data_IF_979820380297
#
_entry.id   IF_979820380297
#
_cell.length_a   1.000
_cell.length_b   1.000
_cell.length_c   1.000
_cell.angle_alpha   90.00
_cell.angle_beta   90.00
_cell.angle_gamma   90.00
#
_symmetry.space_group_name_H-M   'P 1'
#
loop_
_entity.id
_entity.type
_entity.pdbx_description
1 polymer ?
#
# COMPACT_ATOMS: atom_id res chain seq x y z
N UNK A 1 -20.41 -42.64 -11.52
CA UNK A 1 -21.06 -41.08 -11.16
C UNK A 1 -19.72 -40.77 -10.53
N UNK A 2 -19.27 -40.25 -10.77
CA UNK A 2 -18.09 -39.76 -10.18
C UNK A 2 -18.47 -38.37 -8.68
N UNK A 3 -18.08 -39.00 -7.68
CA UNK A 3 -18.51 -38.48 -6.63
C UNK A 3 -17.80 -36.67 -6.74
N UNK A 4 -18.27 -35.03 -7.06
CA UNK A 4 -17.52 -34.24 -7.20
C UNK A 4 -17.41 -34.23 -5.32
N UNK A 5 -16.30 -33.95 -5.52
CA UNK A 5 -15.93 -33.80 -4.24
C UNK A 5 -16.24 -32.07 -3.66
N UNK A 6 -16.76 -31.88 -2.32
CA UNK A 6 -17.01 -30.13 -2.16
C UNK A 6 -15.56 -30.16 -2.07
N UNK A 7 -15.93 -28.48 -3.17
CA UNK A 7 -14.11 -27.92 -2.90
C UNK A 7 -14.67 -26.97 -1.41
N UNK A 8 -13.67 -27.50 -0.75
CA UNK A 8 -13.07 -26.61 0.71
C UNK A 8 -12.91 -25.21 0.10
N UNK A 9 -13.82 -24.08 0.41
CA UNK A 9 -13.40 -22.81 0.37
C UNK A 9 -12.14 -22.74 1.07
N UNK A 10 -11.12 -21.69 0.74
CA UNK A 10 -10.09 -21.48 1.47
C UNK A 10 -10.37 -20.88 2.79
N UNK A 11 -9.55 -21.15 3.56
CA UNK A 11 -9.82 -20.07 5.25
C UNK A 11 -9.54 -18.62 4.77
N UNK A 12 -10.20 -17.66 5.27
CA UNK A 12 -10.03 -16.25 4.67
C UNK A 12 -9.62 -15.32 5.83
N UNK A 13 -8.59 -14.79 6.30
CA UNK A 13 -8.66 -14.15 7.91
C UNK A 13 -7.81 -12.85 7.53
N UNK A 14 -8.23 -12.06 8.02
CA UNK A 14 -8.33 -10.55 8.10
C UNK A 14 -7.27 -10.12 9.57
N UNK A 15 -6.49 -9.54 9.30
CA UNK A 15 -6.02 -8.73 10.59
C UNK A 15 -5.71 -7.69 10.38
N UNK A 16 -6.28 -6.69 11.31
CA UNK A 16 -5.74 -4.66 11.21
C UNK A 16 -4.89 -4.70 11.78
N UNK A 17 -3.89 -4.42 11.66
CA UNK A 17 -2.53 -3.86 11.88
C UNK A 17 -2.79 -2.25 12.71
N UNK A 18 -3.50 -1.70 11.53
CA UNK A 18 -3.04 0.41 12.14
C UNK A 18 -3.60 0.89 11.36
N UNK A 19 -3.83 2.08 11.32
CA UNK A 19 -4.62 2.85 10.23
C UNK A 19 -5.32 2.23 9.40
N UNK A 20 -4.69 2.31 7.95
CA UNK A 20 -5.40 1.78 6.75
C UNK A 20 -4.46 0.20 6.53
N UNK A 21 -3.79 -0.26 7.08
CA UNK A 21 -2.80 -1.84 6.97
C UNK A 21 -3.52 -2.67 7.47
N UNK A 22 -4.07 -3.51 6.52
CA UNK A 22 -4.65 -5.10 6.85
C UNK A 22 -3.44 -5.85 6.80
N UNK A 23 -3.62 -7.20 6.93
CA UNK A 23 -2.99 -8.23 6.58
C UNK A 23 -4.12 -9.42 6.48
N UNK A 24 -4.16 -9.76 4.83
CA UNK A 24 -5.62 -10.40 4.42
C UNK A 24 -4.46 -12.19 4.20
N UNK A 25 -5.05 -13.18 4.79
CA UNK A 25 -4.99 -14.05 4.07
C UNK A 25 -5.93 -15.08 3.71
N UNK A 26 -5.80 -15.50 2.58
CA UNK A 26 -6.60 -16.52 1.26
C UNK A 26 -5.88 -17.85 1.27
N UNK A 27 -6.32 -18.77 2.07
CA UNK A 27 -5.13 -20.08 2.30
C UNK A 27 -3.75 -20.00 2.44
N UNK A 28 -2.71 -19.76 1.82
CA UNK A 28 -1.57 -19.86 2.16
C UNK A 28 -1.30 -18.42 1.53
N UNK A 29 -1.87 -17.58 0.66
CA UNK A 29 -2.11 -16.57 -0.26
C UNK A 29 -2.09 -15.62 0.97
N UNK A 30 -1.05 -14.32 0.73
CA UNK A 30 -0.90 -13.58 2.15
C UNK A 30 -1.14 -11.87 1.21
N UNK A 31 -1.80 -11.10 1.53
CA UNK A 31 -1.78 -9.47 0.88
C UNK A 31 -1.71 -8.88 2.33
N UNK A 32 -0.63 -7.33 2.10
CA UNK A 32 -0.65 -6.85 2.89
C UNK A 32 -1.35 -5.49 2.12
N UNK A 33 -2.39 -4.29 2.51
CA UNK A 33 -3.14 -3.58 2.12
C UNK A 33 -1.85 -2.04 3.11
N UNK A 34 -1.49 -1.18 2.09
CA UNK A 34 -1.64 0.28 2.45
C UNK A 34 -0.24 0.46 4.01
N UNK A 35 0.99 -0.59 4.07
CA UNK A 35 1.50 -1.00 4.93
C UNK A 35 2.46 0.70 5.56
N UNK A 36 1.70 0.85 6.51
CA UNK A 36 2.17 2.61 7.53
C UNK A 36 1.88 2.13 8.99
N UNK A 37 2.88 0.95 9.76
CA UNK A 37 2.84 1.19 11.16
C UNK A 37 3.72 1.37 12.15
N UNK A 38 4.86 1.46 11.50
CA UNK A 38 6.45 1.84 12.01
C UNK A 38 5.91 3.61 12.37
N UNK A 39 5.29 4.34 11.92
CA UNK A 39 4.85 5.94 11.76
C UNK A 39 3.71 6.22 12.20
N UNK A 40 3.18 5.24 13.07
CA UNK A 40 1.87 5.03 13.60
C UNK A 40 1.97 5.52 15.40
N UNK A 41 1.66 6.75 15.79
CA UNK A 41 1.49 6.89 17.32
C UNK A 41 0.86 5.75 18.32
N UNK A 42 -0.08 5.21 17.88
CA UNK A 42 -0.70 4.08 17.99
C UNK A 42 -0.66 2.84 17.94
N UNK A 43 0.62 2.43 17.57
CA UNK A 43 0.46 1.03 17.32
C UNK A 43 1.75 0.88 18.26
N UNK A 44 1.66 -0.50 19.23
CA UNK A 44 2.72 -0.66 20.27
C UNK A 44 4.26 -1.37 19.72
N UNK A 45 3.97 -2.13 18.05
CA UNK A 45 4.59 -2.52 17.49
C UNK A 45 5.05 -2.18 16.73
N UNK A 46 6.16 -2.32 15.43
CA UNK A 46 6.69 -2.24 14.65
C UNK A 46 5.90 -3.15 13.18
N UNK A 47 6.88 -2.61 11.82
CA UNK A 47 6.56 -3.50 10.82
C UNK A 47 6.96 -5.18 10.55
N UNK A 48 7.88 -5.36 11.71
CA UNK A 48 8.29 -6.89 12.06
C UNK A 48 7.03 -7.50 11.98
N UNK A 49 5.74 -7.19 12.87
CA UNK A 49 4.72 -8.10 13.12
C UNK A 49 4.03 -8.47 12.22
N UNK A 50 4.40 -7.85 10.88
CA UNK A 50 3.74 -8.94 9.37
C UNK A 50 4.32 -9.72 9.20
N UNK A 51 3.53 -10.90 9.20
CA UNK A 51 3.57 -12.54 9.39
C UNK A 51 4.57 -13.14 7.56
N UNK A 52 3.97 -12.24 6.67
CA UNK A 52 4.28 -12.30 5.00
C UNK A 52 3.28 -11.56 4.31
N UNK A 53 4.29 -11.51 2.98
CA UNK A 53 3.23 -10.73 1.93
C UNK A 53 3.45 -11.44 0.80
N UNK A 54 2.88 -11.70 0.06
CA UNK A 54 2.85 -12.29 -1.41
C UNK A 54 2.50 -11.03 -2.49
N UNK A 55 1.90 -10.07 -2.10
CA UNK A 55 2.06 -8.98 -2.73
C UNK A 55 1.28 -7.85 -1.65
N UNK A 56 1.87 -6.30 -2.21
CA UNK A 56 1.39 -5.54 -1.15
C UNK A 56 0.55 -4.96 -2.18
N UNK A 57 -0.88 -4.47 -1.91
CA UNK A 57 -1.92 -3.85 -2.31
C UNK A 57 -1.88 -2.12 -1.92
N UNK A 58 -1.69 -1.09 -2.65
CA UNK A 58 -1.93 0.69 -2.07
C UNK A 58 -3.11 0.88 -2.44
N UNK A 59 -3.85 1.40 -1.53
CA UNK A 59 -4.98 2.66 -1.79
C UNK A 59 -4.71 3.41 -2.75
N UNK A 60 -3.94 4.04 -2.15
CA UNK A 60 -3.22 5.46 -2.66
C UNK A 60 -1.76 5.72 -2.18
N UNK A 61 -0.93 6.38 -2.54
CA UNK A 61 0.15 6.95 -2.32
C UNK A 61 0.39 8.05 -1.44
N UNK A 62 -0.55 8.48 -0.22
CA UNK A 62 -0.18 9.26 1.50
C UNK A 62 1.14 8.82 2.39
N UNK A 63 1.60 9.77 2.82
CA UNK A 63 2.42 8.77 3.79
C UNK A 63 2.20 7.75 4.67
N UNK A 64 0.98 8.05 5.10
CA UNK A 64 0.09 7.03 5.86
C UNK A 64 0.00 5.70 5.94
N UNK A 65 0.24 5.62 4.36
CA UNK A 65 -0.24 4.19 3.48
C UNK A 65 1.19 3.30 2.98
N UNK A 66 2.24 4.03 3.04
CA UNK A 66 3.32 3.71 2.26
C UNK A 66 4.74 3.70 3.17
N UNK A 67 4.53 3.98 4.22
CA UNK A 67 5.93 4.33 5.26
C UNK A 67 6.91 2.93 5.42
N UNK A 68 6.28 2.18 5.86
CA UNK A 68 7.14 0.93 5.97
C UNK A 68 6.77 -0.11 4.52
N UNK A 69 6.13 0.06 3.23
CA UNK A 69 6.62 -0.51 1.92
C UNK A 69 7.96 -0.49 1.61
N UNK A 70 8.98 -0.03 1.60
CA UNK A 70 9.91 -0.76 1.58
C UNK A 70 10.78 -1.67 2.17
N UNK A 71 10.29 -1.74 3.73
CA UNK A 71 10.10 -2.51 4.72
C UNK A 71 9.36 -3.96 3.96
N UNK A 72 8.38 -3.87 3.81
CA UNK A 72 7.67 -5.06 3.04
C UNK A 72 8.32 -5.77 1.79
N UNK A 73 8.67 -5.00 1.10
CA UNK A 73 8.93 -5.47 -0.30
C UNK A 73 9.74 -5.81 -0.33
N UNK A 74 10.73 -5.76 0.66
CA UNK A 74 12.59 -5.77 0.97
C UNK A 74 12.19 -7.19 1.82
N UNK A 75 11.73 -7.46 2.44
CA UNK A 75 11.87 -8.49 3.39
C UNK A 75 11.20 -9.92 2.62
N UNK A 76 9.97 -9.46 1.67
CA UNK A 76 9.30 -11.26 1.68
C UNK A 76 9.59 -10.80 -0.23
N UNK A 77 10.28 -10.05 -0.57
CA UNK A 77 10.52 -9.92 -2.21
C UNK A 77 9.00 -10.02 -2.81
N UNK A 78 8.20 -9.00 -2.70
CA UNK A 78 6.83 -9.10 -2.90
C UNK A 78 6.38 -7.85 -4.27
N UNK A 79 5.48 -8.20 -5.20
CA UNK A 79 5.37 -6.97 -5.53
C UNK A 79 4.22 -5.87 -5.04
N UNK A 80 4.65 -4.62 -5.53
CA UNK A 80 3.03 -3.70 -5.10
C UNK A 80 2.28 -3.54 -6.23
N UNK A 81 0.68 -3.38 -5.74
CA UNK A 81 -0.19 -3.03 -6.85
C UNK A 81 -0.53 -1.39 -6.04
N UNK A 82 -0.48 -0.31 -7.52
CA UNK A 82 -0.75 1.08 -7.25
C UNK A 82 -1.15 1.52 -7.76
N UNK A 83 -1.75 2.62 -8.06
CA UNK A 83 -2.21 3.32 -9.40
C UNK A 83 -1.62 3.59 -10.26
N UNK A 84 -1.95 3.82 -11.44
CA UNK A 84 -0.96 4.24 -12.50
C UNK A 84 -0.13 5.53 -12.35
N UNK A 85 -0.82 6.39 -12.13
CA UNK A 85 -0.01 7.45 -12.06
C UNK A 85 0.99 7.37 -11.13
N UNK A 86 0.69 6.66 -10.37
CA UNK A 86 1.41 6.45 -8.60
C UNK A 86 2.87 5.75 -9.48
N UNK A 87 2.74 5.08 -9.96
CA UNK A 87 3.56 3.88 -10.28
C UNK A 87 5.10 4.25 -10.57
N UNK A 88 5.49 5.87 -11.62
CA UNK A 88 6.58 6.38 -11.47
C UNK A 88 7.49 6.12 -10.46
N UNK A 89 6.57 7.57 -9.84
CA UNK A 89 6.97 8.01 -8.60
C UNK A 89 7.35 6.99 -7.29
N UNK A 90 6.81 6.07 -7.29
CA UNK A 90 6.98 4.93 -6.07
C UNK A 90 8.22 3.55 -7.18
N UNK A 91 8.52 3.76 -8.15
CA UNK A 91 9.73 3.26 -8.72
C UNK A 91 11.11 4.20 -8.37
N UNK A 92 11.23 5.54 -8.47
CA UNK A 92 12.01 6.20 -7.95
C UNK A 92 12.26 6.57 -6.46
N UNK A 93 11.16 7.26 -5.78
CA UNK A 93 11.58 6.71 -4.18
C UNK A 93 12.08 5.78 -3.53
N UNK A 94 11.67 4.39 -4.29
CA UNK A 94 12.20 3.27 -3.19
C UNK A 94 13.20 2.82 -4.21
N UNK A 95 13.54 3.08 -5.26
CA UNK A 95 14.62 2.72 -6.55
C UNK A 95 14.64 1.04 -6.62
N UNK A 96 13.27 1.26 -6.60
CA UNK A 96 12.89 -0.11 -7.26
C UNK A 96 13.09 -0.61 -8.20
N UNK A 97 13.01 -1.94 -8.80
CA UNK A 97 12.71 -2.79 -10.11
C UNK A 97 11.79 -2.46 -10.37
N UNK A 98 11.30 -1.85 -11.82
CA UNK A 98 10.09 -1.61 -11.98
C UNK A 98 9.16 -2.78 -12.69
N UNK A 99 9.57 -3.99 -12.70
CA UNK A 99 9.00 -5.15 -13.00
C UNK A 99 7.94 -5.53 -11.45
N UNK A 100 8.83 -4.56 -9.89
CA UNK A 100 8.30 -5.05 -8.95
C UNK A 100 6.82 -4.04 -8.81
N UNK A 101 6.87 -3.11 -9.33
CA UNK A 101 5.63 -2.10 -9.11
C UNK A 101 4.51 -2.23 -10.31
N UNK A 102 3.93 -2.70 -9.85
CA UNK A 102 2.16 -2.91 -10.99
C UNK A 102 1.23 -1.55 -11.21
N UNK A 103 1.22 -0.98 -12.09
CA UNK A 103 0.39 -0.02 -12.35
C UNK A 103 -0.89 -0.53 -12.58
N UNK A 104 -1.60 -0.24 -11.40
CA UNK A 104 -3.04 -0.77 -12.02
C UNK A 104 -4.44 0.35 -12.29
N UNK A 105 -5.72 0.33 -13.10
CA UNK A 105 -6.24 1.20 -13.90
C UNK A 105 -7.73 0.53 -13.02
N UNK A 106 -8.56 1.51 -12.88
CA UNK A 106 -9.94 1.02 -12.26
C UNK A 106 -10.73 0.21 -13.09
N UNK A 107 -10.99 -0.91 -12.86
CA UNK A 107 -11.88 -2.27 -13.49
C UNK A 107 -10.75 -3.21 -13.89
N UNK A 108 -9.50 -3.12 -14.02
CA UNK A 108 -8.22 -4.12 -14.03
C UNK A 108 -8.66 -5.51 -13.22
N UNK A 109 -8.95 -6.56 -13.28
CA UNK A 109 -9.10 -7.83 -12.58
C UNK A 109 -7.20 -8.65 -12.71
N UNK A 110 -7.00 -9.07 -11.45
CA UNK A 110 -5.31 -9.68 -11.27
C UNK A 110 -5.86 -10.65 -10.70
N UNK A 111 -5.42 -12.22 -11.29
CA UNK A 111 -5.31 -13.27 -10.80
C UNK A 111 -4.40 -13.81 -10.20
N UNK A 112 -3.95 -14.09 -9.00
CA UNK A 112 -2.73 -14.64 -8.82
C UNK A 112 -2.71 -15.88 -7.71
N UNK A 113 -3.57 -16.95 -8.52
CA UNK A 113 -4.03 -18.28 -8.26
C UNK A 113 -4.70 -18.91 -6.88
N UNK A 114 -4.25 -17.49 -5.82
CA UNK A 114 -4.44 -17.99 -4.54
C UNK A 114 -5.26 -16.74 -4.12
N UNK A 115 -5.26 -15.65 -4.89
CA UNK A 115 -6.57 -14.65 -4.89
C UNK A 115 -6.60 -13.71 -6.05
N UNK A 116 -7.88 -13.59 -6.46
CA UNK A 116 -8.49 -12.31 -6.70
C UNK A 116 -8.56 -10.88 -6.73
N UNK A 117 -7.82 -9.91 -7.26
CA UNK A 117 -7.63 -8.75 -7.07
C UNK A 117 -8.48 -7.75 -8.40
N UNK A 118 -9.39 -6.80 -7.75
CA UNK A 118 -10.17 -6.17 -8.93
C UNK A 118 -9.76 -4.41 -8.26
N UNK A 119 -9.70 -4.08 -8.99
CA UNK A 119 -9.02 -2.46 -8.85
C UNK A 119 -10.36 -1.72 -9.10
N UNK A 120 -10.83 -1.06 -8.29
CA UNK A 120 -11.82 0.22 -8.52
C UNK A 120 -11.46 1.12 -8.16
N UNK A 121 -12.17 2.07 -9.12
CA UNK A 121 -12.13 3.47 -8.75
C UNK A 121 -12.11 4.47 -7.32
N UNK A 122 -11.41 4.67 -6.21
CA UNK A 122 -11.64 5.36 -5.21
C UNK A 122 -11.84 6.50 -5.41
N UNK A 123 -12.24 7.26 -4.18
CA UNK A 123 -12.26 8.97 -4.41
C UNK A 123 -11.54 9.25 -3.08
N UNK A 124 -10.44 10.28 -2.67
CA UNK A 124 -10.02 10.34 -1.71
C UNK A 124 -11.38 11.61 -1.24
N UNK A 125 -10.77 11.77 0.60
CA UNK A 125 -11.93 12.46 1.06
C UNK A 125 -11.68 13.57 0.85
N UNK A 126 -12.73 14.95 0.60
CA UNK A 126 -12.53 16.18 0.36
C UNK A 126 -12.03 17.12 1.65
N UNK A 127 -10.69 17.41 1.83
CA UNK A 127 -9.96 18.34 2.94
C UNK A 127 -10.58 19.82 2.94
N UNK A 128 -11.12 20.40 3.75
CA UNK A 128 -11.50 21.92 3.70
C UNK A 128 -10.24 22.53 4.41
N UNK A 129 -9.45 23.33 3.77
CA UNK A 129 -8.55 23.63 4.29
C UNK A 129 -8.84 24.98 4.16
N UNK A 130 -9.75 25.24 5.11
CA UNK A 130 -10.39 26.85 5.70
C UNK A 130 -9.55 27.88 6.46
N UNK A 131 -8.02 27.18 6.55
CA UNK A 131 -7.50 27.89 7.21
C UNK A 131 -5.97 28.11 6.73
N UNK A 132 -5.76 27.39 5.86
CA UNK A 132 -4.07 27.73 5.28
C UNK A 132 -3.70 28.98 3.97
N UNK A 133 -5.21 29.57 3.55
CA UNK A 133 -5.27 30.20 2.54
C UNK A 133 -5.21 31.52 2.99
N UNK A 134 -5.24 31.66 3.98
CA UNK A 134 -5.68 33.43 4.82
C UNK A 134 -4.52 33.74 5.48
N UNK A 135 -3.19 33.27 5.90
CA UNK A 135 -1.95 33.98 6.59
C UNK A 135 -0.67 33.59 5.61
N UNK A 136 -0.79 32.60 5.18
CA UNK A 136 0.71 32.71 3.77
C UNK A 136 0.71 32.77 2.59
N UNK A 137 1.30 34.19 2.05
CA UNK A 137 1.20 34.25 0.80
C UNK A 137 2.45 33.97 0.20
N UNK A 138 3.16 32.59 -0.02
CA UNK A 138 4.10 31.80 0.27
C UNK A 138 3.31 31.02 -1.53
N UNK A 139 3.81 30.72 -2.72
CA UNK A 139 3.51 29.60 -3.65
C UNK A 139 2.44 28.57 -3.06
N UNK A 140 1.56 28.29 -3.18
CA UNK A 140 1.07 27.27 -2.78
C UNK A 140 1.51 25.73 -3.85
N UNK A 141 2.62 24.79 -2.53
CA UNK A 141 3.24 23.66 -2.91
C UNK A 141 2.50 22.95 -2.66
N UNK A 142 2.13 22.35 -4.20
CA UNK A 142 1.21 21.05 -4.33
C UNK A 142 1.70 20.15 -3.33
N UNK A 143 0.83 19.31 -2.97
CA UNK A 143 0.72 17.71 -2.23
C UNK A 143 2.45 16.98 -2.27
N UNK A 144 2.51 16.62 -3.68
CA UNK A 144 3.29 16.09 -4.28
C UNK A 144 4.37 16.64 -3.71
N UNK A 145 5.01 17.85 -3.59
CA UNK A 145 6.40 18.20 -3.53
C UNK A 145 6.23 18.16 -1.92
N UNK A 146 5.37 18.05 -0.75
CA UNK A 146 5.67 17.77 0.73
C UNK A 146 6.10 16.28 0.46
N UNK A 147 5.54 15.87 0.05
CA UNK A 147 5.35 14.27 0.81
C UNK A 147 6.84 13.46 -0.05
N UNK A 148 7.70 13.92 -1.00
CA UNK A 148 8.90 13.62 -1.51
C UNK A 148 9.82 14.33 -0.61
N UNK A 149 9.69 15.12 -0.44
CA UNK A 149 10.64 16.10 0.56
C UNK A 149 11.04 15.18 2.16
N UNK A 150 9.34 14.97 2.76
CA UNK A 150 9.52 14.20 3.76
C UNK A 150 10.45 12.85 3.70
N UNK A 151 10.34 12.01 2.55
CA UNK A 151 10.46 10.94 2.05
C UNK A 151 12.16 11.25 1.62
N UNK A 152 12.53 12.22 1.08
CA UNK A 152 13.73 12.04 0.59
C UNK A 152 14.67 12.06 1.78
N UNK A 153 14.44 13.05 3.00
CA UNK A 153 15.18 12.83 4.53
C UNK A 153 14.89 11.57 5.28
N UNK A 154 14.13 10.90 5.02
CA UNK A 154 14.19 10.06 6.03
C UNK A 154 15.12 8.47 5.76
N UNK A 155 15.24 8.59 4.22
CA UNK A 155 15.88 7.73 3.16
C UNK A 155 17.52 7.91 3.05
N UNK A 156 17.37 9.71 2.90
CA UNK A 156 19.00 10.15 2.60
C UNK A 156 20.12 9.97 3.77
N UNK A 157 19.64 9.20 5.01
CA UNK A 157 20.15 8.60 6.16
C UNK A 157 20.67 7.19 6.06
N UNK A 158 20.63 6.49 5.00
CA UNK A 158 21.75 5.18 5.52
C UNK A 158 22.49 4.80 4.07
#
# INVERSE_FOLDING_TARGET
>A
MLSEQPQLRPEVSIRWLTIACFEIRVGDFRIVIDPCIGESPRAPFGPEVIEGADIVLLSHTHWDHITDLAYVMEKFHCPVLCGELSAPALIEMLNANPHDVYPVTPNLELDFGGARVRALFARHTTQHCTHAAQTDPSPQRTWVTTTQRQASRKFGAL
#
